data_IF_927387252857
#
_entry.id   IF_927387252857
#
_cell.length_a   1.000
_cell.length_b   1.000
_cell.length_c   1.000
_cell.angle_alpha   90.00
_cell.angle_beta   90.00
_cell.angle_gamma   90.00
#
_symmetry.space_group_name_H-M   'P 1'
#
loop_
_entity.id
_entity.type
_entity.pdbx_description
1 polymer ?
#
# COMPACT_ATOMS: atom_id res chain seq x y z
N UNK A 1 8.20 -24.60 39.27
CA UNK A 1 8.02 -26.05 38.71
C UNK A 1 8.30 -25.81 37.03
N UNK A 2 9.22 -26.37 36.97
CA UNK A 2 9.42 -26.47 35.49
C UNK A 2 9.62 -25.57 34.07
N UNK A 3 10.41 -24.25 34.03
CA UNK A 3 10.15 -23.89 32.55
C UNK A 3 10.98 -25.02 31.99
N UNK A 4 10.37 -26.11 31.32
CA UNK A 4 11.11 -26.98 30.11
C UNK A 4 10.89 -25.99 28.70
N UNK A 5 11.61 -24.98 28.01
CA UNK A 5 12.87 -25.77 27.28
C UNK A 5 12.59 -26.56 25.91
N UNK A 6 11.74 -25.82 25.36
CA UNK A 6 11.34 -25.78 23.72
C UNK A 6 12.30 -24.22 23.33
N UNK A 7 13.32 -24.42 23.59
CA UNK A 7 14.12 -23.10 22.37
C UNK A 7 13.65 -22.95 20.97
N UNK A 8 12.68 -22.54 20.58
CA UNK A 8 11.86 -22.83 19.06
C UNK A 8 12.88 -22.57 17.85
N UNK A 9 13.31 -23.76 17.46
CA UNK A 9 14.76 -23.99 15.99
C UNK A 9 14.24 -22.80 15.49
N UNK A 10 15.62 -22.23 15.47
CA UNK A 10 16.02 -21.02 14.51
C UNK A 10 15.01 -21.00 12.97
N UNK A 11 14.66 -19.67 12.88
CA UNK A 11 13.25 -19.64 11.67
C UNK A 11 13.79 -19.80 10.10
N UNK A 12 13.84 -20.99 9.28
CA UNK A 12 14.40 -21.02 8.24
C UNK A 12 14.11 -20.63 7.21
N UNK A 13 12.60 -19.35 7.68
CA UNK A 13 12.19 -18.14 6.41
C UNK A 13 13.31 -17.31 6.81
N UNK A 14 13.75 -16.76 7.75
CA UNK A 14 14.55 -15.47 7.96
C UNK A 14 15.92 -15.75 7.10
N UNK A 15 16.99 -16.50 7.50
CA UNK A 15 18.26 -16.98 6.79
C UNK A 15 17.49 -16.84 5.00
N UNK A 16 16.73 -17.52 4.87
CA UNK A 16 16.31 -17.51 3.40
C UNK A 16 15.57 -15.79 2.88
N UNK A 17 14.91 -15.34 3.54
CA UNK A 17 14.41 -13.74 3.41
C UNK A 17 15.55 -12.96 3.39
N UNK A 18 16.67 -13.12 4.22
CA UNK A 18 18.19 -12.28 4.25
C UNK A 18 19.37 -13.09 2.61
N UNK A 19 19.23 -14.32 2.60
CA UNK A 19 19.87 -14.78 1.18
C UNK A 19 18.89 -13.97 0.14
N UNK A 20 17.67 -13.61 -0.01
CA UNK A 20 17.13 -13.28 -1.53
C UNK A 20 17.39 -11.94 -1.48
N UNK A 21 17.59 -11.13 0.00
CA UNK A 21 18.08 -9.42 -0.09
C UNK A 21 19.18 -8.82 -0.15
N UNK A 22 20.40 -10.02 -0.18
CA UNK A 22 21.97 -9.91 0.07
C UNK A 22 22.04 -9.50 -2.10
N UNK A 23 21.83 -10.00 -2.74
CA UNK A 23 22.40 -9.85 -4.37
C UNK A 23 22.27 -8.27 -4.29
N UNK A 24 21.06 -7.59 -4.37
CA UNK A 24 20.44 -6.72 -4.49
C UNK A 24 21.19 -5.36 -4.24
N UNK A 25 21.24 -6.21 -2.34
CA UNK A 25 21.88 -4.68 -1.36
C UNK A 25 23.05 -4.34 -1.71
N UNK A 26 23.92 -5.94 -1.97
CA UNK A 26 25.59 -5.67 -2.80
C UNK A 26 25.94 -5.14 -3.52
N UNK A 27 24.72 -4.95 -4.85
CA UNK A 27 25.25 -4.73 -5.80
C UNK A 27 24.70 -3.22 -5.93
N UNK A 28 23.93 -2.69 -5.35
CA UNK A 28 23.68 -1.31 -5.23
C UNK A 28 24.54 -0.42 -4.34
N UNK A 29 25.25 -1.10 -3.43
CA UNK A 29 25.92 -0.99 -2.09
C UNK A 29 27.44 -0.54 -3.16
N UNK A 30 27.83 -1.51 -3.50
CA UNK A 30 29.20 -1.90 -4.34
C UNK A 30 28.91 -0.49 -5.08
N UNK A 31 27.82 0.04 -6.08
CA UNK A 31 27.65 0.78 -7.42
C UNK A 31 27.75 2.07 -6.25
N UNK A 32 27.43 2.95 -4.88
CA UNK A 32 27.45 3.96 -4.20
C UNK A 32 28.78 3.50 -3.95
N UNK A 33 29.33 2.63 -3.48
CA UNK A 33 30.87 2.96 -2.95
C UNK A 33 32.23 2.94 -4.19
N UNK A 34 31.56 3.04 -5.47
CA UNK A 34 32.49 3.06 -6.83
C UNK A 34 33.11 1.74 -6.57
N UNK A 35 32.55 0.45 -6.03
CA UNK A 35 33.08 -0.78 -6.31
C UNK A 35 32.86 -1.36 -7.82
N UNK A 36 33.93 -2.35 -8.16
CA UNK A 36 33.67 -2.66 -9.51
C UNK A 36 32.44 -4.03 -9.04
N UNK A 37 31.24 -4.36 -9.66
CA UNK A 37 30.20 -4.67 -9.84
C UNK A 37 30.20 -5.34 -11.29
N UNK A 38 29.21 -6.39 -11.66
CA UNK A 38 28.59 -6.73 -12.81
C UNK A 38 27.93 -5.71 -13.38
N UNK A 39 27.92 -5.25 -15.00
CA UNK A 39 26.92 -4.83 -15.65
C UNK A 39 26.27 -5.61 -15.96
N UNK A 40 24.55 -5.31 -15.70
CA UNK A 40 23.59 -6.30 -15.93
C UNK A 40 22.70 -5.26 -16.99
N UNK A 41 22.04 -5.70 -17.32
CA UNK A 41 21.25 -5.49 -18.50
C UNK A 41 19.93 -5.02 -17.69
N UNK A 42 19.17 -3.87 -18.05
CA UNK A 42 18.21 -3.51 -16.80
C UNK A 42 16.94 -4.55 -16.41
N UNK A 43 16.35 -5.07 -17.60
CA UNK A 43 15.39 -6.30 -16.84
C UNK A 43 15.94 -6.86 -15.84
N UNK A 44 17.00 -7.30 -15.83
CA UNK A 44 17.66 -7.99 -14.93
C UNK A 44 18.11 -7.67 -13.44
N UNK A 45 18.52 -6.30 -13.95
CA UNK A 45 19.40 -5.78 -12.86
C UNK A 45 17.76 -4.88 -11.76
N UNK A 46 16.65 -4.62 -12.52
CA UNK A 46 15.12 -4.07 -11.99
C UNK A 46 14.56 -5.33 -10.97
N UNK A 47 15.04 -6.68 -12.12
CA UNK A 47 14.05 -8.28 -11.13
C UNK A 47 15.13 -8.13 -10.21
N UNK A 48 16.61 -8.12 -9.79
CA UNK A 48 17.20 -8.77 -8.58
C UNK A 48 17.02 -7.61 -7.59
N UNK A 49 17.01 -5.98 -8.14
CA UNK A 49 16.56 -4.96 -6.58
C UNK A 49 15.24 -5.66 -6.14
N UNK A 50 13.96 -6.04 -7.91
CA UNK A 50 13.04 -6.02 -6.65
C UNK A 50 12.65 -7.22 -5.87
N UNK A 51 13.22 -8.32 -6.05
CA UNK A 51 13.32 -9.65 -5.10
C UNK A 51 14.13 -8.46 -4.12
N UNK A 52 15.25 -8.39 -3.93
CA UNK A 52 15.46 -7.78 -2.83
C UNK A 52 14.74 -6.84 -2.25
N UNK A 53 14.42 -5.83 -2.36
CA UNK A 53 13.07 -5.26 -1.57
C UNK A 53 11.81 -6.08 -1.14
N UNK A 54 11.48 -6.55 -1.92
CA UNK A 54 10.55 -7.52 -1.75
C UNK A 54 10.82 -8.67 -0.13
N UNK A 55 11.92 -8.82 0.05
CA UNK A 55 12.52 -10.10 0.91
C UNK A 55 13.06 -8.71 2.27
N UNK A 56 12.97 -7.76 1.58
CA UNK A 56 13.59 -7.06 3.19
C UNK A 56 12.44 -6.13 3.44
N UNK A 57 10.76 -6.38 2.83
CA UNK A 57 9.35 -5.93 2.98
C UNK A 57 9.28 -7.20 4.00
N UNK A 58 9.45 -8.08 3.61
CA UNK A 58 9.21 -9.46 4.64
C UNK A 58 9.67 -9.30 6.09
N UNK A 59 10.99 -9.00 5.70
CA UNK A 59 11.97 -8.47 7.48
C UNK A 59 11.70 -7.62 8.02
N UNK A 60 11.14 -6.40 7.36
CA UNK A 60 10.12 -5.64 8.18
C UNK A 60 9.00 -5.73 8.56
N UNK A 61 7.95 -6.61 7.77
CA UNK A 61 6.95 -7.05 8.55
C UNK A 61 6.95 -8.09 9.90
N UNK A 62 7.84 -8.87 9.64
CA UNK A 62 8.44 -9.52 10.77
C UNK A 62 8.67 -8.99 11.83
N UNK A 63 9.50 -8.14 11.92
CA UNK A 63 10.51 -7.30 12.69
C UNK A 63 9.19 -6.53 13.53
N UNK A 64 8.21 -5.61 12.67
CA UNK A 64 7.24 -5.19 13.18
C UNK A 64 6.25 -5.68 14.33
N UNK A 65 5.97 -6.59 13.48
CA UNK A 65 5.00 -7.80 14.28
C UNK A 65 5.67 -7.62 15.68
N UNK A 66 6.48 -8.61 15.95
CA UNK A 66 7.66 -8.45 16.64
C UNK A 66 7.62 -7.35 17.52
N UNK A 67 8.10 -6.45 16.84
CA UNK A 67 8.17 -5.10 17.90
C UNK A 67 6.89 -4.74 18.58
N UNK A 68 5.64 -5.06 18.51
CA UNK A 68 4.01 -5.05 18.80
C UNK A 68 4.29 -5.66 20.52
N UNK A 69 5.12 -5.95 21.20
CA UNK A 69 5.34 -6.70 22.41
C UNK A 69 6.02 -6.00 23.16
N UNK A 70 7.00 -4.60 22.66
CA UNK A 70 7.96 -3.85 23.27
C UNK A 70 6.92 -2.22 23.19
N UNK A 71 6.50 -2.10 22.18
CA UNK A 71 5.60 -0.71 21.86
C UNK A 71 3.88 -0.63 22.61
N UNK A 72 3.85 0.62 23.38
CA UNK A 72 2.07 0.81 23.51
C UNK A 72 1.65 0.98 22.18
N UNK A 73 0.15 0.31 22.38
CA UNK A 73 -0.39 0.21 20.87
C UNK A 73 -0.85 0.99 20.22
N UNK A 74 -1.15 2.24 20.51
CA UNK A 74 -0.83 3.12 19.60
C UNK A 74 0.46 4.13 18.84
N UNK A 75 1.14 3.61 19.47
CA UNK A 75 2.33 3.74 18.62
C UNK A 75 2.51 2.59 17.68
N UNK A 76 2.32 1.19 17.99
CA UNK A 76 2.28 0.36 17.43
C UNK A 76 1.58 0.05 16.13
N UNK A 77 0.68 0.80 16.09
CA UNK A 77 -0.37 0.80 15.32
C UNK A 77 0.61 1.76 14.07
N UNK A 78 0.69 3.20 14.58
CA UNK A 78 1.38 3.91 13.46
C UNK A 78 2.50 3.90 13.31
N UNK A 79 3.59 3.40 13.91
CA UNK A 79 4.71 2.47 13.48
C UNK A 79 4.26 1.45 12.57
N UNK A 80 4.04 0.51 12.72
CA UNK A 80 3.15 -0.62 11.89
C UNK A 80 2.58 -0.01 10.41
N UNK A 81 2.33 0.87 10.43
CA UNK A 81 1.14 1.16 9.01
C UNK A 81 2.47 2.39 8.27
N UNK A 82 2.82 2.87 8.95
CA UNK A 82 4.14 3.18 8.26
C UNK A 82 5.08 2.20 7.40
N UNK A 83 5.33 1.35 8.28
CA UNK A 83 6.66 0.40 7.94
C UNK A 83 6.40 -0.47 7.02
N UNK A 84 4.91 -1.32 7.39
CA UNK A 84 4.53 -1.98 6.03
C UNK A 84 4.28 -1.34 4.59
N UNK A 85 4.58 -0.42 4.18
CA UNK A 85 4.74 0.43 2.83
C UNK A 85 5.76 1.26 2.93
N UNK A 86 7.41 0.76 3.64
CA UNK A 86 8.13 1.59 3.36
C UNK A 86 8.98 1.43 2.27
N UNK A 87 8.96 0.29 1.58
CA UNK A 87 9.07 -0.03 -0.11
C UNK A 87 8.82 0.73 -0.93
N UNK A 88 7.13 1.11 -0.91
CA UNK A 88 6.30 1.90 -1.63
C UNK A 88 6.90 3.18 -1.46
N UNK A 89 6.95 3.63 -0.12
CA UNK A 89 7.31 5.25 0.03
C UNK A 89 9.20 5.06 -0.89
N UNK A 90 9.77 4.41 -0.03
CA UNK A 90 11.49 4.58 -0.74
C UNK A 90 11.27 4.64 -2.29
N UNK A 91 10.26 3.69 -3.13
CA UNK A 91 10.51 4.18 -4.70
C UNK A 91 9.38 5.25 -4.84
N UNK A 92 8.26 5.73 -4.45
CA UNK A 92 7.91 6.61 -4.65
C UNK A 92 8.77 8.04 -4.63
N UNK A 93 9.78 7.94 -3.37
CA UNK A 93 10.18 9.25 -3.02
C UNK A 93 11.54 9.09 -4.18
N UNK A 94 11.91 8.26 -4.29
CA UNK A 94 12.90 8.16 -5.58
C UNK A 94 12.56 8.94 -6.82
N UNK A 95 11.32 8.24 -7.31
CA UNK A 95 11.13 9.38 -8.41
C UNK A 95 10.35 10.58 -8.56
N UNK A 96 9.80 11.27 -7.05
CA UNK A 96 9.76 12.23 -7.01
C UNK A 96 11.02 13.15 -6.52
N UNK A 97 12.31 12.60 -6.00
CA UNK A 97 12.89 13.44 -5.50
C UNK A 97 14.26 13.86 -7.17
N UNK A 98 14.06 12.79 -7.89
CA UNK A 98 14.80 13.04 -9.19
C UNK A 98 13.73 14.04 -10.23
N UNK A 99 12.47 13.55 -10.08
CA UNK A 99 11.88 14.59 -10.92
C UNK A 99 12.11 15.82 -10.70
N UNK A 100 12.17 16.30 -9.11
CA UNK A 100 12.42 17.50 -8.41
C UNK A 100 13.96 18.28 -8.79
N UNK A 101 15.11 17.30 -9.21
CA UNK A 101 16.17 17.61 -9.60
C UNK A 101 16.31 17.77 -11.25
N UNK A 102 15.50 17.60 -11.70
CA UNK A 102 15.06 17.77 -13.21
C UNK A 102 14.80 19.04 -13.44
N UNK A 103 13.69 19.05 -12.57
CA UNK A 103 13.35 20.40 -12.63
C UNK A 103 14.54 21.41 -12.10
N UNK A 104 15.18 21.35 -11.10
CA UNK A 104 15.86 22.42 -10.92
C UNK A 104 16.59 22.52 -12.08
N UNK A 105 17.43 21.95 -12.85
CA UNK A 105 18.18 21.97 -13.41
C UNK A 105 17.53 22.99 -15.16
N UNK A 106 16.09 22.15 -14.98
CA UNK A 106 15.81 22.91 -16.67
C UNK A 106 14.37 23.59 -16.79
N UNK A 107 14.07 24.12 -15.63
CA UNK A 107 12.65 24.87 -14.58
C UNK A 107 11.40 24.53 -15.05
N UNK A 108 11.78 22.89 -16.01
CA UNK A 108 10.27 22.20 -16.35
C UNK A 108 10.95 20.60 -16.08
N UNK A 109 9.48 19.36 -15.77
CA UNK A 109 9.79 18.26 -16.09
C UNK A 109 9.41 17.73 -17.12
N UNK A 110 10.14 18.64 -18.35
CA UNK A 110 9.90 17.98 -19.61
C UNK A 110 10.50 16.82 -20.02
N UNK A 111 9.35 15.65 -20.31
CA UNK A 111 11.01 14.64 -20.91
C UNK A 111 12.03 14.89 -21.61
N UNK A 112 12.94 14.39 -21.66
CA UNK A 112 14.33 14.50 -23.09
C UNK A 112 14.57 13.57 -23.55
N UNK A 113 12.91 13.17 -24.25
CA UNK A 113 13.04 11.65 -24.98
C UNK A 113 12.87 10.46 -24.48
N UNK A 114 12.16 10.66 -23.20
CA UNK A 114 11.18 9.51 -22.45
C UNK A 114 10.14 10.37 -21.44
N UNK A 115 9.90 9.67 -21.01
CA UNK A 115 8.43 9.96 -19.83
C UNK A 115 9.02 11.04 -19.12
N UNK A 116 7.96 11.76 -19.07
CA UNK A 116 7.92 12.70 -17.79
C UNK A 116 8.21 12.52 -16.54
N UNK A 117 9.37 12.91 -15.42
CA UNK A 117 9.79 12.31 -14.41
C UNK A 117 8.47 12.88 -13.57
N UNK A 118 7.92 13.98 -13.38
CA UNK A 118 6.87 14.64 -12.48
C UNK A 118 5.40 13.23 -12.52
N UNK A 119 5.42 13.03 -14.16
CA UNK A 119 4.47 11.99 -14.47
C UNK A 119 4.39 10.47 -13.59
N UNK A 120 6.14 10.35 -13.89
CA UNK A 120 6.29 9.27 -13.00
C UNK A 120 6.38 9.00 -11.79
N UNK A 121 6.74 9.64 -10.43
CA UNK A 121 6.44 9.87 -9.70
C UNK A 121 4.55 9.80 -9.20
N UNK A 122 4.12 10.25 -10.29
CA UNK A 122 2.19 10.11 -9.38
C UNK A 122 1.65 8.70 -10.41
N UNK A 123 2.86 8.56 -10.99
CA UNK A 123 2.27 7.09 -12.07
C UNK A 123 2.44 5.80 -10.69
N UNK A 124 3.51 5.37 -10.36
CA UNK A 124 3.99 4.85 -9.04
C UNK A 124 2.55 5.11 -7.97
N UNK A 125 2.60 6.06 -7.14
CA UNK A 125 1.64 6.52 -6.61
C UNK A 125 0.42 6.23 -6.83
N UNK A 126 -0.47 6.57 -8.09
CA UNK A 126 -1.39 6.08 -8.35
C UNK A 126 -1.93 4.41 -8.94
N UNK A 127 -0.73 4.21 -9.47
CA UNK A 127 -0.73 2.47 -9.28
C UNK A 127 -1.15 1.52 -8.39
N UNK A 128 -0.49 1.96 -7.16
CA UNK A 128 -0.24 1.13 -5.86
C UNK A 128 -1.46 1.62 -5.24
N UNK A 129 -1.84 2.40 -5.41
CA UNK A 129 -3.81 2.73 -5.00
C UNK A 129 -4.46 2.23 -5.63
N UNK A 130 -4.48 2.17 -6.61
CA UNK A 130 -5.34 0.98 -7.62
C UNK A 130 -5.42 0.10 -7.38
N UNK A 131 -3.96 -0.97 -7.31
CA UNK A 131 -3.71 -2.12 -7.60
C UNK A 131 -4.16 -2.58 -6.21
N UNK A 132 -4.14 -2.09 -5.27
CA UNK A 132 -3.97 -2.50 -3.74
C UNK A 132 -5.92 -2.48 -3.58
N UNK A 133 -6.69 -1.70 -4.12
CA UNK A 133 -8.14 -1.49 -4.39
C UNK A 133 -8.32 -2.36 -5.23
N UNK A 134 -7.88 -2.71 -6.50
CA UNK A 134 -8.67 -3.63 -7.53
C UNK A 134 -8.58 -4.64 -7.71
N UNK A 135 -7.45 -5.14 -7.14
CA UNK A 135 -6.58 -6.30 -6.99
C UNK A 135 -6.29 -7.24 -5.83
N UNK A 136 -5.92 -6.35 -4.96
CA UNK A 136 -5.51 -6.82 -3.31
C UNK A 136 -6.92 -6.80 -2.70
N UNK A 137 -8.11 -6.10 -2.46
CA UNK A 137 -9.34 -6.19 -1.72
C UNK A 137 -9.79 -7.55 -2.97
N UNK A 138 -9.99 -7.41 -3.75
CA UNK A 138 -10.70 -8.66 -4.26
C UNK A 138 -10.31 -10.10 -4.29
N UNK A 139 -9.15 -10.08 -4.21
CA UNK A 139 -7.87 -11.49 -4.25
C UNK A 139 -8.43 -11.45 -2.53
N UNK A 140 -8.17 -10.83 -1.90
CA UNK A 140 -8.46 -11.70 -0.36
C UNK A 140 -10.00 -11.91 -0.16
N UNK A 141 -11.19 -11.18 -0.55
CA UNK A 141 -12.43 -11.64 -0.65
C UNK A 141 -12.11 -13.03 -1.34
N UNK A 142 -11.89 -13.18 -2.66
CA UNK A 142 -11.92 -14.35 -3.27
C UNK A 142 -11.18 -15.16 -2.38
N UNK A 143 -10.13 -15.20 -1.71
CA UNK A 143 -9.06 -16.35 -0.94
C UNK A 143 -10.02 -16.71 0.34
N UNK A 144 -10.56 -15.96 0.75
CA UNK A 144 -11.25 -15.76 2.06
C UNK A 144 -12.88 -16.86 1.75
N UNK A 145 -13.27 -16.48 0.16
CA UNK A 145 -14.37 -17.41 0.08
C UNK A 145 -14.16 -18.78 -0.19
N UNK A 146 -13.10 -18.81 -0.87
CA UNK A 146 -11.98 -20.33 -1.13
C UNK A 146 -11.82 -21.05 -0.03
N UNK A 147 -11.30 -20.00 0.88
CA UNK A 147 -10.80 -20.84 2.22
C UNK A 147 -12.28 -21.57 2.86
N UNK A 148 -13.13 -20.82 2.69
CA UNK A 148 -14.70 -21.17 3.58
C UNK A 148 -14.86 -22.56 2.83
N UNK A 149 -14.95 -22.19 2.00
CA UNK A 149 -15.56 -23.28 0.61
C UNK A 149 -14.81 -24.66 1.67
N UNK A 150 -13.55 -24.16 1.55
CA UNK A 150 -12.81 -25.88 1.22
C UNK A 150 -12.68 -26.73 2.42
N UNK A 151 -13.12 -25.62 3.92
CA UNK A 151 -13.21 -25.88 5.47
C UNK A 151 -14.61 -26.66 5.04
N UNK A 152 -15.58 -26.30 4.39
CA UNK A 152 -16.87 -26.46 4.50
C UNK A 152 -17.34 -27.97 3.78
N UNK A 153 -16.16 -28.42 2.82
CA UNK A 153 -16.17 -29.56 2.36
C UNK A 153 -15.39 -30.89 3.06
N UNK A 154 -14.56 -30.57 4.15
CA UNK A 154 -14.06 -31.09 5.14
C UNK A 154 -14.77 -31.67 5.89
N UNK A 155 -15.17 -30.40 6.80
CA UNK A 155 -16.38 -30.86 7.83
C UNK A 155 -17.64 -30.85 7.74
N UNK A 156 -18.72 -32.00 7.24
CA UNK A 156 -19.98 -32.34 6.88
C UNK A 156 -20.90 -31.65 8.18
N UNK A 157 -20.35 -30.37 8.65
CA UNK A 157 -20.65 -30.18 10.15
C UNK A 157 -20.88 -28.71 10.15
N UNK A 158 -21.94 -27.87 10.83
CA UNK A 158 -22.67 -26.89 10.67
C UNK A 158 -21.68 -25.84 10.55
N UNK A 159 -21.84 -25.04 10.05
CA UNK A 159 -21.31 -23.50 9.21
C UNK A 159 -21.27 -22.70 10.84
N UNK A 160 -19.79 -22.19 10.93
CA UNK A 160 -19.48 -21.21 11.70
C UNK A 160 -20.76 -20.25 11.82
N UNK A 161 -21.31 -19.20 12.60
CA UNK A 161 -22.37 -18.33 12.69
C UNK A 161 -22.11 -17.24 11.81
N UNK A 162 -20.44 -17.02 11.71
CA UNK A 162 -19.94 -15.75 11.54
C UNK A 162 -19.56 -15.56 10.22
N UNK A 163 -19.44 -16.54 8.82
CA UNK A 163 -18.46 -16.26 8.18
C UNK A 163 -19.82 -16.84 7.08
N UNK A 164 -19.96 -15.73 6.30
CA UNK A 164 -20.85 -15.82 5.10
C UNK A 164 -20.17 -16.13 3.63
N UNK A 165 -20.44 -17.38 2.98
CA UNK A 165 -19.87 -17.50 2.00
C UNK A 165 -20.23 -16.22 0.77
N UNK A 166 -18.36 -15.15 0.31
CA UNK A 166 -18.91 -14.29 -0.03
C UNK A 166 -18.65 -12.89 0.49
N UNK A 167 -18.46 -12.66 1.96
CA UNK A 167 -19.00 -11.41 2.10
C UNK A 167 -17.51 -11.41 3.40
N UNK A 168 -16.57 -10.53 3.60
CA UNK A 168 -15.86 -10.01 4.04
C UNK A 168 -16.33 -8.75 5.53
N UNK A 169 -16.67 -8.96 6.86
CA UNK A 169 -17.60 -8.08 7.50
C UNK A 169 -16.21 -7.78 8.26
N UNK A 170 -16.19 -6.67 8.23
CA UNK A 170 -15.29 -5.30 9.39
C UNK A 170 -15.46 -5.54 10.50
N UNK A 171 -14.63 -5.61 11.48
CA UNK A 171 -15.27 -4.66 12.66
C UNK A 171 -15.51 -3.66 12.88
N UNK A 172 -16.31 -3.03 14.13
CA UNK A 172 -16.66 -1.86 14.25
C UNK A 172 -15.89 -0.71 14.36
N UNK A 173 -14.89 -1.01 15.20
CA UNK A 173 -13.65 -0.43 15.39
C UNK A 173 -13.23 0.26 13.79
N UNK A 174 -13.00 -0.57 12.70
CA UNK A 174 -12.52 -0.33 11.50
C UNK A 174 -13.09 0.87 10.79
N UNK A 175 -14.25 1.23 11.48
CA UNK A 175 -15.19 2.62 10.82
C UNK A 175 -14.11 3.67 10.94
N UNK A 176 -13.50 3.84 11.44
CA UNK A 176 -12.17 5.15 11.80
C UNK A 176 -11.86 5.07 10.24
N UNK A 177 -10.69 4.19 9.87
CA UNK A 177 -10.14 4.06 8.16
C UNK A 177 -10.83 3.98 7.22
N UNK A 178 -12.25 3.72 7.27
CA UNK A 178 -13.64 3.94 6.21
C UNK A 178 -13.85 5.01 6.25
N UNK A 179 -13.76 6.05 7.10
CA UNK A 179 -13.92 7.52 7.32
C UNK A 179 -13.38 8.58 6.93
N UNK A 180 -12.23 8.24 7.60
CA UNK A 180 -11.03 9.14 7.36
C UNK A 180 -9.95 8.82 5.54
N UNK A 181 -10.25 7.89 4.72
CA UNK A 181 -10.26 7.31 3.71
C UNK A 181 -11.30 7.90 2.75
N UNK A 182 -12.56 7.99 3.21
CA UNK A 182 -13.90 8.56 2.81
C UNK A 182 -13.23 10.09 2.46
N UNK A 183 -12.95 10.77 4.04
CA UNK A 183 -12.43 12.37 3.45
C UNK A 183 -11.18 12.76 2.80
N UNK A 184 -10.05 12.06 3.01
CA UNK A 184 -9.32 11.81 1.62
C UNK A 184 -9.40 11.71 0.25
N UNK A 185 -10.49 11.22 0.14
CA UNK A 185 -11.25 10.73 -1.15
C UNK A 185 -12.07 11.91 -1.60
N UNK A 186 -12.86 12.35 -1.09
CA UNK A 186 -13.71 13.52 -0.93
C UNK A 186 -12.42 15.16 -1.67
N UNK A 187 -11.48 14.83 -0.47
CA UNK A 187 -10.69 15.97 -1.11
C UNK A 187 -9.54 15.72 -2.38
N UNK A 188 -9.66 14.43 -2.34
CA UNK A 188 -8.73 14.00 -3.53
C UNK A 188 -9.64 14.17 -5.11
N UNK A 189 -10.88 14.41 -5.12
CA UNK A 189 -11.41 14.53 -6.36
C UNK A 189 -11.44 15.92 -6.60
N UNK A 190 -10.58 16.80 -5.83
CA UNK A 190 -11.03 18.12 -6.48
C UNK A 190 -9.42 18.59 -6.87
N UNK A 191 -8.00 17.11 -6.71
CA UNK A 191 -6.98 17.48 -7.83
C UNK A 191 -7.24 17.41 -8.77
N UNK A 192 -7.87 16.55 -9.73
CA UNK A 192 -7.59 17.00 -11.03
C UNK A 192 -8.11 18.22 -11.47
N UNK A 193 -8.37 19.05 -10.69
CA UNK A 193 -8.60 20.62 -10.85
C UNK A 193 -7.86 21.55 -11.17
N UNK A 194 -6.72 20.86 -10.42
CA UNK A 194 -5.08 21.81 -10.11
C UNK A 194 -4.20 21.37 -11.20
N UNK A 195 -3.15 22.45 -11.11
CA UNK A 195 -2.01 22.27 -12.10
C UNK A 195 -0.86 21.47 -11.36
N UNK A 196 -0.72 21.71 -10.33
CA UNK A 196 -0.17 21.05 -9.04
C UNK A 196 -0.93 20.86 -7.94
N UNK A 197 0.68 19.65 -7.24
CA UNK A 197 0.16 19.17 -6.04
C UNK A 197 0.97 20.31 -4.80
N UNK A 198 0.13 20.73 -4.02
CA UNK A 198 1.24 22.03 -3.31
C UNK A 198 1.44 21.61 -1.89
N UNK A 199 1.89 22.17 -0.85
CA UNK A 199 2.24 22.68 0.16
C UNK A 199 0.75 22.37 0.80
N UNK A 200 -0.41 23.35 0.52
CA UNK A 200 -1.51 23.28 1.16
C UNK A 200 -2.03 21.63 0.87
N UNK A 201 -2.06 21.15 0.10
CA UNK A 201 -2.78 19.98 -0.01
C UNK A 201 -1.82 19.23 0.71
N UNK A 202 -0.49 19.04 1.11
CA UNK A 202 0.42 18.15 2.03
C UNK A 202 -0.39 18.60 2.91
N UNK A 203 -0.32 19.64 3.88
CA UNK A 203 -0.91 20.19 4.95
C UNK A 203 -2.39 19.65 5.35
N UNK A 204 -2.96 19.25 4.08
CA UNK A 204 -4.20 18.77 4.71
C UNK A 204 -4.28 17.25 4.56
N UNK A 205 -3.85 16.49 3.51
CA UNK A 205 -3.53 15.15 3.12
C UNK A 205 -2.76 14.55 5.32
N UNK A 206 -1.71 15.73 5.11
CA UNK A 206 -1.18 15.18 6.59
C UNK A 206 -2.03 15.05 7.87
N UNK A 207 -2.87 16.31 7.79
CA UNK A 207 -3.70 16.48 8.68
C UNK A 207 -4.57 15.59 8.63
N UNK A 208 -4.92 14.95 7.66
CA UNK A 208 -5.93 13.80 7.68
C UNK A 208 -5.44 12.64 8.29
N UNK A 209 -3.94 12.34 8.00
CA UNK A 209 -3.16 11.35 8.46
C UNK A 209 -3.20 11.21 10.20
N UNK A 210 -3.11 12.47 10.52
CA UNK A 210 -2.62 12.37 11.77
C UNK A 210 -3.70 12.57 12.89
N UNK A 211 -5.09 13.34 12.31
CA UNK A 211 -6.19 13.05 12.73
C UNK A 211 -6.84 11.49 12.41
N UNK A 212 -6.13 10.55 11.67
CA UNK A 212 -6.59 9.13 11.85
C UNK A 212 -5.50 8.66 12.57
N UNK A 213 -4.44 8.44 12.77
CA UNK A 213 -3.45 7.97 13.96
C UNK A 213 -3.78 8.65 15.32
N UNK A 214 -4.17 9.76 15.49
CA UNK A 214 -4.86 10.18 16.85
C UNK A 214 -5.96 9.61 17.17
N UNK A 215 -7.12 9.42 16.25
CA UNK A 215 -8.33 8.88 16.60
C UNK A 215 -8.03 7.24 16.99
N UNK A 216 -6.64 6.64 16.23
CA UNK A 216 -6.40 5.29 16.11
C UNK A 216 -5.99 4.88 17.86
N UNK A 217 -4.73 6.37 18.15
CA UNK A 217 -4.23 5.52 19.18
C UNK A 217 -4.82 5.47 20.74
N UNK A 218 -6.33 5.86 20.33
CA UNK A 218 -7.19 5.61 21.63
C UNK A 218 -7.90 4.36 21.86
N UNK A 219 -7.40 3.31 20.23
CA UNK A 219 -7.96 1.98 20.55
C UNK A 219 -7.53 1.47 21.81
N UNK A 220 -8.44 0.28 22.15
CA UNK A 220 -7.69 -0.94 23.39
C UNK A 220 -6.33 -1.44 22.74
N UNK A 221 -5.53 -1.54 23.31
CA UNK A 221 -4.20 -2.30 22.72
C UNK A 221 -4.52 -4.05 23.04
N UNK A 222 -4.53 -4.53 22.31
CA UNK A 222 -4.92 -5.66 21.19
C UNK A 222 -3.60 -6.54 21.40
N UNK A 223 -3.40 -8.01 22.29
CA UNK A 223 -2.41 -8.99 22.17
C UNK A 223 -2.37 -9.30 20.97
N UNK A 224 -0.55 -8.73 20.54
CA UNK A 224 -0.25 -9.65 19.35
C UNK A 224 -0.28 -11.05 18.77
N UNK A 225 -1.27 -11.35 18.19
CA UNK A 225 -1.39 -12.73 17.90
C UNK A 225 0.25 -13.45 16.65
N UNK A 226 1.31 -13.74 17.12
CA UNK A 226 2.21 -13.71 16.33
C UNK A 226 2.64 -15.23 16.20
N UNK A 227 2.92 -15.22 14.51
CA UNK A 227 2.86 -16.33 14.49
C UNK A 227 4.42 -16.52 13.28
N UNK A 228 5.22 -17.33 12.94
CA UNK A 228 6.65 -18.31 13.06
C UNK A 228 7.76 -17.29 13.38
N UNK A 229 7.82 -16.28 12.34
CA UNK A 229 9.38 -15.14 12.41
C UNK A 229 9.10 -14.35 13.26
N UNK A 230 7.78 -13.84 13.77
CA UNK A 230 7.40 -12.92 14.64
C UNK A 230 6.98 -13.72 15.66
N UNK A 231 6.59 -14.74 15.84
CA UNK A 231 6.86 -15.59 17.47
C UNK A 231 8.19 -15.54 17.98
N UNK A 232 8.96 -16.13 16.97
CA UNK A 232 10.22 -17.13 17.30
C UNK A 232 10.98 -15.33 17.91
N UNK A 233 11.06 -14.08 17.29
CA UNK A 233 11.66 -12.76 18.07
C UNK A 233 10.85 -12.36 18.83
N UNK A 234 9.54 -12.70 19.22
CA UNK A 234 8.53 -11.73 20.18
C UNK A 234 8.87 -12.88 21.58
N UNK A 235 9.00 -13.91 21.33
CA UNK A 235 9.29 -14.81 22.71
C UNK A 235 11.00 -14.92 23.00
N UNK A 236 11.70 -14.01 22.81
CA UNK A 236 13.11 -13.53 23.23
C UNK A 236 13.05 -13.00 24.11
N UNK A 237 13.55 -13.09 25.20
CA UNK A 237 14.23 -12.12 26.08
C UNK A 237 14.16 -10.61 25.96
N UNK A 238 13.61 -9.53 26.47
CA UNK A 238 13.59 -8.39 26.45
C UNK A 238 14.39 -7.84 25.37
N UNK A 239 15.85 -7.74 26.20
CA UNK A 239 17.12 -7.21 25.22
C UNK A 239 17.41 -7.95 23.76
N UNK A 240 17.58 -9.35 23.69
CA UNK A 240 17.93 -9.82 22.43
C UNK A 240 16.57 -9.76 21.49
N UNK A 241 15.25 -9.51 22.03
CA UNK A 241 14.52 -9.03 21.13
C UNK A 241 14.73 -8.29 20.69
N UNK A 242 14.55 -6.91 21.56
CA UNK A 242 15.22 -5.62 21.19
C UNK A 242 15.91 -5.27 20.10
N UNK A 243 17.40 -6.20 20.42
CA UNK A 243 18.28 -6.73 19.43
C UNK A 243 17.98 -7.01 17.89
N UNK A 244 17.49 -8.09 17.70
CA UNK A 244 16.68 -8.78 16.81
C UNK A 244 15.44 -7.51 15.92
N UNK A 245 15.17 -7.23 16.93
CA UNK A 245 13.75 -6.26 15.55
C UNK A 245 14.46 -4.77 15.78
N UNK A 246 15.65 -4.22 15.99
CA UNK A 246 16.41 -2.90 15.16
C UNK A 246 17.15 -3.36 14.63
N UNK A 247 18.03 -5.20 14.19
CA UNK A 247 18.97 -5.26 13.33
C UNK A 247 17.42 -6.01 12.42
N UNK A 248 16.80 -6.03 12.60
CA UNK A 248 15.96 -6.94 11.31
C UNK A 248 15.48 -5.14 10.58
N UNK A 249 15.17 -4.12 11.43
CA UNK A 249 14.84 -2.75 10.66
C UNK A 249 15.90 -2.55 10.14
N UNK A 250 16.72 -2.12 10.66
CA UNK A 250 18.23 -1.71 10.28
C UNK A 250 18.86 -2.38 8.80
N UNK A 251 19.03 -3.54 8.85
CA UNK A 251 19.50 -4.17 7.56
C UNK A 251 18.03 -4.33 6.42
N UNK A 252 17.05 -4.42 6.75
CA UNK A 252 15.91 -4.16 5.64
C UNK A 252 16.05 -2.75 5.12
N UNK A 253 15.85 -1.59 6.13
CA UNK A 253 16.02 -0.38 6.13
C UNK A 253 17.48 -0.13 4.99
N UNK A 254 18.27 -0.66 5.39
CA UNK A 254 19.57 -0.26 4.96
C UNK A 254 19.73 -1.21 3.22
N UNK A 255 18.89 -2.63 2.69
CA UNK A 255 18.55 -3.00 2.02
C UNK A 255 17.69 -2.15 0.97
N UNK A 256 16.65 -1.72 1.23
CA UNK A 256 15.38 -1.07 0.67
C UNK A 256 16.19 0.94 0.06
N UNK A 257 16.97 1.14 0.95
CA UNK A 257 18.19 2.37 0.42
C UNK A 257 19.49 2.02 -0.46
N UNK A 258 19.27 0.95 -0.40
CA UNK A 258 20.22 0.41 -1.83
C UNK A 258 20.08 -0.38 -2.47
N UNK A 259 18.88 -0.84 -2.96
CA UNK A 259 18.25 -0.99 -4.08
C UNK A 259 17.22 -0.13 -5.03
N UNK A 260 16.38 0.84 -3.64
CA UNK A 260 15.12 1.72 -4.53
C UNK A 260 15.53 2.57 -5.81
N UNK A 261 16.54 3.19 -5.24
CA UNK A 261 16.97 3.94 -7.03
C UNK A 261 17.50 3.09 -7.84
N UNK A 262 18.37 2.15 -7.91
CA UNK A 262 18.81 1.09 -9.02
C UNK A 262 17.60 0.57 -9.83
N UNK A 263 16.47 -0.06 -8.62
CA UNK A 263 15.48 -0.39 -8.76
C UNK A 263 14.37 0.42 -10.19
N UNK A 264 14.24 1.55 -9.49
CA UNK A 264 13.28 2.43 -10.19
C UNK A 264 14.56 3.00 -11.92
N UNK A 265 15.69 3.18 -11.63
CA UNK A 265 16.42 3.44 -12.98
C UNK A 265 16.11 2.42 -13.85
N UNK A 266 16.55 0.98 -13.48
CA UNK A 266 16.45 -0.23 -14.06
C UNK A 266 14.83 -0.49 -15.10
N UNK A 267 14.12 -0.16 -13.95
CA UNK A 267 12.61 -0.06 -14.67
C UNK A 267 12.65 0.72 -15.48
N UNK A 268 12.62 2.01 -15.42
CA UNK A 268 12.49 3.09 -17.04
C UNK A 268 13.63 2.70 -18.34
N UNK A 269 15.09 2.40 -17.64
CA UNK A 269 15.68 1.70 -18.65
C UNK A 269 14.70 0.70 -18.88
N UNK A 270 14.94 -0.29 -18.32
CA UNK A 270 13.93 -1.46 -19.25
C UNK A 270 12.49 -1.25 -20.18
N UNK A 271 12.02 -0.14 -20.29
CA UNK A 271 10.89 0.45 -21.08
C UNK A 271 11.96 0.92 -22.30
N UNK A 272 12.90 1.85 -22.37
CA UNK A 272 13.82 2.10 -23.16
C UNK A 272 13.97 0.71 -23.84
N UNK A 273 14.58 -0.11 -23.46
CA UNK A 273 15.15 -1.16 -23.87
C UNK A 273 13.93 -1.69 -24.79
N UNK A 274 13.35 -2.47 -24.21
CA UNK A 274 12.58 -3.11 -24.44
C UNK A 274 11.12 -2.67 -25.74
N UNK A 275 11.36 -1.15 -25.95
CA UNK A 275 9.80 -0.24 -26.81
C UNK A 275 9.03 -0.73 -25.93
N UNK A 276 8.65 -0.81 -24.27
CA UNK A 276 7.59 -0.85 -23.10
C UNK A 276 7.68 0.85 -22.81
N UNK A 277 6.01 1.63 -22.64
CA UNK A 277 5.95 2.52 -22.39
C UNK A 277 6.53 2.60 -20.76
N UNK A 278 7.29 3.74 -20.43
CA UNK A 278 7.55 4.05 -19.13
C UNK A 278 6.84 4.20 -18.21
N UNK A 279 5.77 4.39 -18.04
CA UNK A 279 4.95 4.89 -17.43
C UNK A 279 4.15 3.62 -17.38
N UNK A 280 3.61 2.53 -18.16
CA UNK A 280 3.06 1.27 -17.58
C UNK A 280 3.89 0.46 -16.91
N UNK A 281 5.23 0.69 -17.00
CA UNK A 281 5.92 -0.24 -16.33
C UNK A 281 6.06 0.77 -14.66
N UNK A 282 6.26 2.19 -14.34
CA UNK A 282 6.47 2.37 -13.08
C UNK A 282 4.66 2.64 -12.58
N UNK A 283 3.85 2.66 -13.38
CA UNK A 283 2.27 2.75 -12.46
C UNK A 283 1.89 1.31 -12.14
N UNK A 284 2.58 0.13 -12.87
CA UNK A 284 2.10 -1.29 -13.07
C UNK A 284 2.96 -2.23 -12.26
N UNK A 285 4.55 -2.33 -12.24
CA UNK A 285 5.17 -3.09 -12.36
C UNK A 285 6.08 -2.96 -10.85
N UNK A 286 6.29 -1.45 -10.70
CA UNK A 286 6.80 -0.84 -9.55
C UNK A 286 6.35 -1.10 -8.15
N UNK A 287 4.27 -1.07 -8.37
CA UNK A 287 3.74 -1.42 -7.21
C UNK A 287 3.54 -2.78 -7.07
N UNK A 288 3.56 -3.43 -7.47
CA UNK A 288 3.17 -4.75 -7.75
C UNK A 288 4.64 -5.28 -6.77
N UNK A 289 5.97 -4.97 -6.66
CA UNK A 289 7.15 -5.24 -6.35
C UNK A 289 6.82 -4.84 -5.06
N UNK A 290 6.51 -3.60 -4.79
CA UNK A 290 6.36 -2.92 -3.36
C UNK A 290 5.31 -3.24 -2.51
N UNK A 291 4.19 -3.65 -3.13
CA UNK A 291 2.90 -3.97 -2.55
C UNK A 291 2.70 -5.81 -2.39
N UNK A 292 3.94 -6.49 -3.16
CA UNK A 292 3.61 -8.30 -3.07
C UNK A 292 3.73 -8.51 -1.68
N UNK A 293 4.68 -8.03 -0.72
CA UNK A 293 4.26 -8.22 0.83
C UNK A 293 3.26 -8.11 1.76
N UNK A 294 2.54 -7.13 1.36
CA UNK A 294 1.70 -6.90 2.24
C UNK A 294 0.60 -7.98 1.40
N UNK A 295 0.51 -8.09 0.61
CA UNK A 295 -0.97 -8.59 -0.76
C UNK A 295 -0.69 -10.10 0.14
N UNK A 296 0.59 -10.76 0.27
CA UNK A 296 0.97 -12.42 0.38
C UNK A 296 0.39 -12.60 1.60
N UNK A 297 0.94 -11.59 3.02
CA UNK A 297 0.11 -11.78 4.36
C UNK A 297 -1.13 -11.52 4.44
N UNK A 298 -1.97 -10.52 3.71
CA UNK A 298 -3.26 -10.05 3.72
C UNK A 298 -3.72 -11.52 3.18
N UNK A 299 -3.29 -12.29 2.63
CA UNK A 299 -3.97 -13.95 1.79
C UNK A 299 -3.85 -14.83 3.11
N UNK A 300 -2.50 -14.73 3.41
CA UNK A 300 -2.37 -16.16 4.51
C UNK A 300 -3.08 -15.84 5.70
N UNK A 301 -3.69 -14.21 5.97
CA UNK A 301 -4.48 -14.15 6.94
C UNK A 301 -5.92 -14.76 6.72
N UNK A 302 -6.40 -14.46 5.07
CA UNK A 302 -7.94 -14.36 4.63
C UNK A 302 -8.02 -16.19 4.60
N UNK A 303 -6.76 -16.90 4.18
CA UNK A 303 -6.64 -18.37 4.03
C UNK A 303 -7.35 -19.19 5.91
N UNK A 304 -6.79 -18.37 6.81
CA UNK A 304 -6.64 -19.13 7.94
C UNK A 304 -7.82 -18.83 8.40
N UNK A 305 -8.88 -17.85 7.63
CA UNK A 305 -9.86 -17.45 8.03
C UNK A 305 -10.13 -15.95 8.86
N UNK A 306 -9.27 -15.30 9.02
CA UNK A 306 -8.86 -13.99 10.14
C UNK A 306 -9.33 -12.87 8.12
N UNK A 307 -10.34 -13.01 7.75
CA UNK A 307 -10.63 -12.19 6.81
C UNK A 307 -11.21 -10.77 6.89
N UNK A 308 -11.30 -10.76 7.95
CA UNK A 308 -11.76 -8.99 9.16
C UNK A 308 -10.25 -8.69 9.00
N UNK A 309 -9.18 -9.28 9.62
CA UNK A 309 -7.94 -8.27 10.08
C UNK A 309 -7.18 -8.54 8.43
N UNK A 310 -7.41 -9.35 7.72
CA UNK A 310 -6.95 -9.03 6.50
C UNK A 310 -7.07 -8.13 5.52
N UNK A 311 -8.58 -7.39 5.70
CA UNK A 311 -9.07 -6.58 5.03
C UNK A 311 -8.49 -5.21 5.60
N UNK A 312 -8.57 -5.36 6.76
CA UNK A 312 -7.84 -4.42 7.87
C UNK A 312 -6.39 -3.73 7.87
N UNK A 313 -5.84 -4.59 7.50
CA UNK A 313 -4.32 -4.38 7.16
C UNK A 313 -4.28 -3.68 5.90
N UNK A 314 -5.06 -4.13 4.54
CA UNK A 314 -4.95 -3.58 3.26
C UNK A 314 -6.03 -2.16 3.09
N UNK A 315 -6.60 -2.11 4.46
CA UNK A 315 -7.57 -0.89 4.71
C UNK A 315 -6.74 0.48 5.03
N UNK A 316 -6.26 0.14 6.17
CA UNK A 316 -4.55 0.91 7.10
C UNK A 316 -4.13 1.05 6.41
N UNK A 317 -3.28 0.73 5.35
CA UNK A 317 -2.30 0.98 4.31
C UNK A 317 -2.82 1.65 2.94
N UNK A 318 -3.97 1.61 2.78
CA UNK A 318 -4.82 2.54 1.64
C UNK A 318 -5.10 3.46 2.27
N UNK A 319 -5.27 3.96 3.60
CA UNK A 319 -5.38 5.68 4.65
C UNK A 319 -3.92 5.90 3.86
N UNK A 320 -2.94 5.39 4.55
CA UNK A 320 -1.37 6.02 4.62
C UNK A 320 -1.07 6.44 3.44
N UNK A 321 -1.04 5.39 1.89
CA UNK A 321 -1.29 5.63 0.98
C UNK A 321 -2.24 6.86 0.40
N UNK A 322 -3.07 7.00 0.64
CA UNK A 322 -3.78 7.80 -0.06
C UNK A 322 -4.08 9.11 0.76
N UNK A 323 -3.32 9.22 1.84
CA UNK A 323 -3.32 10.76 2.65
C UNK A 323 -1.29 10.63 2.89
N UNK A 324 -0.99 10.40 3.65
CA UNK A 324 0.45 10.77 4.15
C UNK A 324 1.03 10.59 2.92
N UNK A 325 1.27 9.58 2.17
CA UNK A 325 1.86 9.47 0.62
C UNK A 325 2.04 10.34 -0.34
N UNK A 326 0.71 10.81 -0.49
CA UNK A 326 0.56 11.93 -1.43
C UNK A 326 0.67 13.42 -1.08
N UNK A 327 0.94 13.51 0.32
CA UNK A 327 1.08 14.41 1.32
C UNK A 327 2.53 14.70 0.87
N UNK A 328 3.44 13.64 1.17
CA UNK A 328 4.59 14.10 0.55
C UNK A 328 5.13 14.47 -0.31
N UNK A 329 4.72 13.94 -1.33
CA UNK A 329 5.32 13.83 -2.73
C UNK A 329 5.93 15.70 -2.83
N UNK A 330 4.71 16.73 -2.93
CA UNK A 330 5.14 17.84 -3.23
C UNK A 330 6.23 18.29 -2.02
N UNK A 331 6.26 17.89 -0.78
CA UNK A 331 7.38 18.41 0.09
C UNK A 331 8.91 17.54 -0.14
N UNK A 332 9.23 16.59 -1.17
CA UNK A 332 10.27 15.91 -1.81
C UNK A 332 10.42 16.37 -2.91
N UNK A 333 9.69 16.87 -3.72
CA UNK A 333 9.70 17.49 -4.79
C UNK A 333 10.40 19.43 -4.19
N UNK A 334 9.61 19.91 -3.31
CA UNK A 334 10.46 20.90 -3.23
C UNK A 334 11.64 21.09 -2.58
N UNK A 335 12.23 19.71 -1.86
CA UNK A 335 13.67 19.69 -1.16
C UNK A 335 14.32 19.41 -2.16
N UNK A 336 14.34 18.26 -3.16
CA UNK A 336 15.26 18.31 -4.30
C UNK A 336 14.91 19.52 -5.43
N UNK A 337 14.14 19.71 -5.63
CA UNK A 337 14.34 20.76 -6.18
C UNK A 337 14.82 22.39 -6.01
N UNK A 338 15.02 22.28 -4.84
CA UNK A 338 15.63 23.24 -3.75
C UNK A 338 14.68 24.93 -3.54
N UNK A 339 13.84 24.23 -4.22
CA UNK A 339 12.66 25.29 -4.29
C UNK A 339 11.28 25.51 -3.29
N UNK A 340 10.72 25.87 -3.64
CA UNK A 340 9.01 26.18 -2.42
C UNK A 340 7.75 26.08 -3.82
N UNK A 341 8.04 25.04 -5.17
CA UNK A 341 7.11 25.05 -5.77
C UNK A 341 6.48 23.68 -5.69
N UNK A 342 5.19 22.86 -5.88
CA UNK A 342 4.90 22.24 -5.68
C UNK A 342 5.15 21.25 -6.64
N UNK A 343 4.51 20.02 -6.42
CA UNK A 343 4.85 19.34 -8.02
C UNK A 343 3.53 19.52 -8.96
N UNK A 344 4.80 19.84 -10.03
CA UNK A 344 4.08 20.08 -11.20
C UNK A 344 2.63 18.71 -11.92
N UNK A 345 1.12 18.97 -12.66
CA UNK A 345 0.25 18.28 -12.83
C UNK A 345 0.06 18.50 -14.15
N UNK A 346 0.61 17.32 -14.98
CA UNK A 346 0.18 17.65 -16.21
C UNK A 346 -1.46 16.78 -16.66
N UNK A 347 -1.72 17.04 -17.87
CA UNK A 347 -3.00 16.48 -18.21
C UNK A 347 -3.20 14.99 -18.10
N UNK A 348 -2.59 14.57 -18.33
CA UNK A 348 -2.41 13.12 -18.07
C UNK A 348 -2.39 12.45 -16.66
N UNK A 349 -1.59 13.13 -15.71
CA UNK A 349 -1.47 12.82 -13.86
C UNK A 349 -2.69 13.39 -13.29
N UNK A 350 -3.43 14.36 -13.96
CA UNK A 350 -4.65 14.72 -13.81
C UNK A 350 -5.88 13.82 -14.11
N UNK A 351 -5.77 13.18 -14.90
CA UNK A 351 -6.89 12.24 -14.82
C UNK A 351 -6.86 10.88 -14.30
N UNK A 352 -4.93 10.58 -14.44
CA UNK A 352 -4.86 9.44 -13.36
C UNK A 352 -5.34 9.35 -11.90
N UNK A 353 -5.36 10.39 -11.47
CA UNK A 353 -5.65 11.02 -10.04
C UNK A 353 -7.44 11.05 -9.85
N UNK A 354 -8.04 11.46 -11.17
CA UNK A 354 -9.27 11.65 -11.21
C UNK A 354 -9.54 9.93 -11.16
N UNK A 355 -9.58 9.12 -11.86
CA UNK A 355 -9.94 8.00 -12.07
C UNK A 355 -9.20 7.16 -9.96
N UNK A 356 -8.56 7.38 -9.84
CA UNK A 356 -8.00 6.96 -8.70
C UNK A 356 -8.99 7.21 -7.30
N UNK A 357 -9.43 8.80 -7.61
CA UNK A 357 -10.28 9.61 -6.56
C UNK A 357 -11.54 8.20 -6.86
N UNK A 358 -12.03 8.27 -8.06
CA UNK A 358 -13.35 8.01 -8.55
C UNK A 358 -13.20 6.37 -7.75
N UNK A 359 -12.10 5.25 -8.21
CA UNK A 359 -12.19 4.47 -7.68
C UNK A 359 -12.29 4.17 -6.22
N UNK A 360 -11.22 5.28 -5.43
CA UNK A 360 -11.41 5.24 -4.02
C UNK A 360 -12.30 5.87 -3.26
N UNK A 361 -13.55 6.16 -4.37
CA UNK A 361 -14.72 6.51 -3.86
C UNK A 361 -15.76 5.62 -3.85
N UNK A 362 -15.54 5.09 -4.69
CA UNK A 362 -16.83 3.25 -5.30
C UNK A 362 -16.19 2.50 -3.47
N UNK A 363 -14.45 2.10 -4.08
CA UNK A 363 -14.18 1.25 -2.42
C UNK A 363 -14.93 1.99 -0.85
N UNK A 364 -14.56 3.07 -0.76
CA UNK A 364 -15.34 3.58 0.04
C UNK A 364 -17.11 3.13 0.21
N UNK A 365 -17.76 3.58 -0.93
CA UNK A 365 -18.84 3.20 -0.86
C UNK A 365 -19.89 1.97 -0.51
N UNK A 366 -18.49 1.08 -0.83
CA UNK A 366 -18.94 -0.59 -0.56
C UNK A 366 -18.40 -0.94 0.99
N UNK A 367 -17.71 -0.17 1.41
CA UNK A 367 -17.21 -0.28 2.99
C UNK A 367 -18.25 0.12 4.18
N UNK A 368 -19.43 1.14 3.64
CA UNK A 368 -20.54 1.79 4.21
C UNK A 368 -21.24 1.03 5.19
N UNK A 369 -21.55 -0.59 4.76
CA UNK A 369 -22.24 -1.34 5.86
C UNK A 369 -21.19 -2.29 6.52
N UNK A 370 -19.61 -1.66 6.39
CA UNK A 370 -18.53 -2.50 7.08
C UNK A 370 -18.28 -3.37 6.62
N UNK A 371 -18.25 -3.91 5.45
CA UNK A 371 -18.15 -5.20 5.30
C UNK A 371 -18.31 -4.96 2.92
N UNK A 372 -17.60 -6.01 2.20
CA UNK A 372 -17.44 -6.24 0.75
C UNK A 372 -18.01 -7.68 0.72
N UNK A 373 -19.22 -7.16 -0.46
CA UNK A 373 -19.76 -9.14 -0.73
C UNK A 373 -18.55 -9.00 -2.16
N UNK A 374 -18.60 -10.62 -2.53
CA UNK A 374 -17.78 -10.66 -3.45
C UNK A 374 -18.31 -10.08 -5.19
N UNK A 375 -19.86 -9.36 -4.98
CA UNK A 375 -20.47 -8.56 -6.45
C UNK A 375 -19.66 -7.75 -6.44
N UNK A 376 -19.53 -7.04 -4.83
CA UNK A 376 -18.65 -5.41 -4.87
C UNK A 376 -17.21 -5.60 -5.41
N UNK A 377 -16.68 -6.98 -4.93
CA UNK A 377 -15.23 -7.26 -5.39
C UNK A 377 -14.82 -7.55 -6.40
N UNK A 378 -16.41 -8.20 -7.23
CA UNK A 378 -16.05 -8.46 -8.50
C UNK A 378 -16.01 -6.82 -9.37
N UNK A 379 -17.12 -6.34 -8.98
CA UNK A 379 -16.80 -4.79 -9.66
C UNK A 379 -16.15 -4.03 -9.55
N UNK A 380 -15.28 -4.04 -8.73
CA UNK A 380 -14.10 -3.40 -8.52
C UNK A 380 -12.97 -3.72 -9.33
N UNK A 381 -12.36 -5.34 -9.26
CA UNK A 381 -11.53 -5.90 -10.17
C UNK A 381 -12.12 -6.16 -11.51
N UNK A 382 -13.44 -5.96 -12.07
CA UNK A 382 -13.73 -5.71 -13.41
C UNK A 382 -13.65 -4.47 -14.29
N UNK A 383 -14.06 -3.32 -13.03
CA UNK A 383 -13.80 -2.10 -13.84
C UNK A 383 -12.02 -1.52 -13.36
N UNK A 384 -11.42 -1.91 -12.64
CA UNK A 384 -10.08 -2.12 -12.88
C UNK A 384 -9.44 -2.91 -13.96
N UNK A 385 -9.70 -3.70 -14.05
CA UNK A 385 -9.10 -4.72 -15.18
C UNK A 385 -9.46 -4.42 -16.42
N UNK A 386 -10.71 -3.72 -16.67
CA UNK A 386 -10.64 -3.05 -17.93
C UNK A 386 -9.97 -1.91 -17.85
N UNK A 387 -9.68 -1.45 -17.58
CA UNK A 387 -8.60 -0.10 -16.78
C UNK A 387 -7.50 -0.32 -17.79
N UNK A 388 -6.91 -1.50 -16.89
CA UNK A 388 -5.60 -1.56 -17.05
C UNK A 388 -5.62 -2.04 -18.37
N UNK A 389 -6.65 -3.14 -18.66
CA UNK A 389 -6.65 -4.14 -20.39
C UNK A 389 -6.13 -2.73 -21.30
N UNK A 390 -7.00 -1.86 -21.24
CA UNK A 390 -7.13 -0.88 -22.09
C UNK A 390 -5.73 0.46 -22.52
N UNK A 391 -5.11 0.21 -20.69
CA UNK A 391 -4.04 1.16 -20.84
C UNK A 391 -2.93 0.49 -21.16
N UNK A 392 -2.93 -1.07 -21.62
CA UNK A 392 -2.11 -1.80 -22.59
C UNK A 392 -1.80 -1.52 -23.98
N UNK A 393 -3.38 -2.06 -24.38
CA UNK A 393 -3.74 -1.99 -25.76
C UNK A 393 -4.56 -1.37 -26.52
N UNK A 394 -4.72 0.02 -25.81
CA UNK A 394 -5.39 1.14 -26.59
C UNK A 394 -4.33 2.17 -26.71
N UNK A 395 -4.77 3.21 -27.94
CA UNK A 395 -3.88 4.43 -27.85
C UNK A 395 -4.70 5.67 -27.07
N UNK A 396 -3.05 5.98 -26.56
CA UNK A 396 -3.55 7.21 -25.60
C UNK A 396 -5.35 8.31 -25.72
N UNK A 397 -5.36 8.78 -26.90
CA UNK A 397 -6.59 9.03 -26.91
C UNK A 397 -7.49 8.54 -26.55
N UNK A 398 -8.04 7.20 -26.74
CA UNK A 398 -9.03 6.42 -26.72
C UNK A 398 -8.91 5.70 -25.32
N UNK A 399 -8.01 5.52 -24.67
CA UNK A 399 -7.59 5.32 -23.10
C UNK A 399 -7.61 6.22 -22.33
N UNK A 400 -7.89 8.10 -22.97
CA UNK A 400 -8.01 8.89 -22.19
C UNK A 400 -9.65 9.13 -22.21
N UNK A 401 -10.22 8.80 -23.15
CA UNK A 401 -11.86 8.75 -23.33
C UNK A 401 -12.61 7.27 -22.08
N UNK A 402 -11.82 5.83 -22.41
CA UNK A 402 -11.91 5.24 -21.72
C UNK A 402 -11.98 5.49 -19.56
N UNK A 403 -10.64 6.06 -19.52
CA UNK A 403 -10.53 6.49 -18.19
C UNK A 403 -11.22 7.64 -17.70
N UNK A 404 -12.27 8.50 -18.50
CA UNK A 404 -13.38 9.81 -18.18
C UNK A 404 -14.19 8.54 -17.64
N UNK A 405 -15.05 7.92 -18.65
CA UNK A 405 -15.79 7.05 -18.53
C UNK A 405 -16.15 5.94 -17.26
N UNK A 406 -14.75 5.32 -17.05
CA UNK A 406 -14.97 4.52 -15.67
C UNK A 406 -14.88 5.27 -14.34
N UNK A 407 -14.36 6.76 -14.85
CA UNK A 407 -13.87 7.70 -13.24
C UNK A 407 -15.81 8.59 -13.04
N UNK A 408 -16.30 8.44 -14.12
CA UNK A 408 -17.50 8.69 -14.27
C UNK A 408 -18.92 7.64 -13.58
N UNK A 409 -18.10 6.33 -14.28
CA UNK A 409 -19.01 5.29 -13.39
C UNK A 409 -19.09 4.33 -12.44
N UNK A 410 -17.17 4.84 -11.65
CA UNK A 410 -16.91 5.03 -10.31
C UNK A 410 -17.67 5.39 -9.32
N UNK A 411 -17.91 7.03 -9.60
CA UNK A 411 -18.60 8.44 -9.45
C UNK A 411 -20.22 7.90 -9.18
N UNK A 412 -20.84 7.39 -10.06
CA UNK A 412 -22.35 7.09 -10.27
C UNK A 412 -22.52 5.85 -9.29
N UNK A 413 -21.96 5.23 -9.35
CA UNK A 413 -21.91 3.62 -8.31
C UNK A 413 -21.99 4.28 -7.44
N UNK A 414 -20.74 4.59 -6.85
CA UNK A 414 -20.72 5.13 -5.58
C UNK A 414 -21.48 6.28 -4.84
N UNK A 415 -22.59 7.00 -5.66
CA UNK A 415 -23.72 8.09 -5.25
C UNK A 415 -24.62 7.26 -4.90
N UNK A 416 -25.08 6.23 -5.83
CA UNK A 416 -25.87 5.65 -5.92
C UNK A 416 -26.07 4.57 -4.92
N UNK A 417 -25.30 4.09 -4.28
CA UNK A 417 -24.86 3.41 -2.90
C UNK A 417 -24.66 4.25 -1.83
N UNK A 418 -24.19 5.39 -1.53
CA UNK A 418 -24.15 6.33 -0.79
C UNK A 418 -25.69 6.81 -0.41
N UNK A 419 -26.57 7.10 -1.11
CA UNK A 419 -27.33 7.63 -0.99
C UNK A 419 -28.84 6.74 -0.94
N UNK A 420 -29.08 5.40 -1.03
CA UNK A 420 -29.31 4.58 -1.11
C UNK A 420 -28.88 4.16 0.83
N UNK A 421 -27.58 4.36 1.04
CA UNK A 421 -26.90 3.94 2.30
C UNK A 421 -26.89 4.77 3.47
N UNK A 422 -27.44 5.82 3.13
CA UNK A 422 -27.01 7.01 4.26
C UNK A 422 -27.52 6.95 5.10
N UNK A 423 -28.21 6.31 5.89
CA UNK A 423 -28.54 6.38 7.22
C UNK A 423 -27.15 4.65 7.86
N UNK A 424 -27.09 4.44 7.01
CA UNK A 424 -25.38 3.19 7.63
C UNK A 424 -24.30 4.40 7.19
N UNK A 425 -24.48 5.58 6.10
CA UNK A 425 -23.25 6.76 6.39
C UNK A 425 -23.05 7.39 7.78
N UNK A 426 -24.54 7.76 8.20
CA UNK A 426 -24.45 8.99 8.78
C UNK A 426 -23.36 8.15 10.32
N UNK A 427 -24.01 6.38 10.39
CA UNK A 427 -23.69 5.69 11.52
C UNK A 427 -22.23 5.69 11.61
N UNK A 428 -21.71 5.41 10.28
CA UNK A 428 -20.41 4.95 9.98
C UNK A 428 -19.22 5.91 10.12
N UNK A 429 -19.92 7.34 9.96
CA UNK A 429 -19.17 8.63 10.33
C UNK A 429 -19.41 8.71 11.33
N UNK A 430 -20.23 8.87 12.14
CA UNK A 430 -20.46 8.97 13.86
C UNK A 430 -19.77 7.54 14.45
N UNK A 431 -19.60 6.70 13.82
CA UNK A 431 -18.28 5.71 14.92
C UNK A 431 -16.85 5.80 14.47
N UNK A 432 -16.68 6.22 13.18
CA UNK A 432 -15.36 6.59 12.85
C UNK A 432 -15.11 7.84 13.79
N UNK A 433 -15.62 9.21 13.84
CA UNK A 433 -15.35 10.10 14.18
C UNK A 433 -15.24 10.04 15.91
N UNK A 434 -16.82 9.88 16.35
CA UNK A 434 -17.24 10.45 18.12
C UNK A 434 -17.09 8.98 18.94
N UNK A 435 -17.30 7.83 18.32
CA UNK A 435 -17.85 6.76 18.99
C UNK A 435 -17.12 6.10 19.73
N UNK A 436 -16.82 6.29 21.32
CA UNK A 436 -15.56 4.90 21.84
C UNK A 436 -15.21 4.31 21.40
N UNK A 437 -13.85 3.34 21.30
CA UNK A 437 -13.53 2.39 21.07
C UNK A 437 -14.10 1.60 21.77
N UNK A 438 -13.61 1.53 23.01
CA UNK A 438 -14.93 0.49 24.37
C UNK A 438 -16.06 -0.07 24.25
N UNK A 439 -16.90 1.46 23.32
CA UNK A 439 -18.30 1.27 22.73
C UNK A 439 -18.32 -0.11 21.58
N UNK A 440 -17.54 0.54 20.45
CA UNK A 440 -17.35 0.11 19.09
C UNK A 440 -16.77 -1.45 19.32
N UNK A 441 -15.72 -1.74 20.53
CA UNK A 441 -15.20 -3.29 20.33
C UNK A 441 -16.33 -3.94 21.48
N UNK A 442 -17.91 -3.99 21.88
CA UNK A 442 -18.64 -4.34 22.41
C UNK A 442 -20.01 -4.67 21.60
N UNK A 443 -19.61 -4.60 19.95
CA UNK A 443 -20.76 -4.82 19.34
C UNK A 443 -19.77 -5.19 18.28
#
# INVERSE_FOLDING_TARGET
MTLSGDRGTFPRRLPVAAAFALPGALLGAADYLGLPHPDLPPPIAAAIFGIAIVAAAFLLSWAAEAAQVDVSAGLAIAVLAMVAVLPEYAVDMVFTFEAGQVYAEHGTCAGQGGANPCSLALANMTGANRILVGIGWPLVVLVAGLAVLRKGRERGQERPGSVRPGRVELTPVMSAEVVFLGVATLYSLTLPLRDSLTFFDAAVFVSIFAAYTWRLSKAPAEEPDLHGVSKWVGEQAKRRRRGWVAGLFGFAGLVILACAEHFAQNLVDTGTTLGVDEFLLVQWVAPLASEAPELIVACLYAIRLAASESLGTLLSSKVNQWTLLVGTLPVVFAISSGGVDGLPLDEHQRLELLVTAAQSLFAVSLLVDLGIGAAGAATLFGLFAVQFTTSLLLPAEANRVVVLVLSGLYALLAAIRLVRRRAELARLVRDGVTTPFSELARR
#
